data_IF_484599637817
#
_entry.id   IF_484599637817
#
_cell.length_a   1.000
_cell.length_b   1.000
_cell.length_c   1.000
_cell.angle_alpha   90.00
_cell.angle_beta   90.00
_cell.angle_gamma   90.00
#
_symmetry.space_group_name_H-M   'P 1'
#
loop_
_entity.id
_entity.type
_entity.pdbx_description
1 polymer ?
#
# COMPACT_ATOMS: atom_id res chain seq x y z
N UNK A 1 4.48 -35.92 20.60
CA UNK A 1 5.15 -34.95 19.62
C UNK A 1 5.07 -33.49 19.98
N UNK A 2 6.25 -32.97 20.25
CA UNK A 2 6.07 -31.64 20.64
C UNK A 2 6.02 -30.85 19.49
N UNK A 3 4.80 -29.99 18.97
CA UNK A 3 5.00 -29.07 17.94
C UNK A 3 5.81 -27.77 18.71
N UNK A 4 7.19 -27.97 17.91
CA UNK A 4 7.94 -26.89 18.19
C UNK A 4 6.93 -25.74 17.15
N UNK A 5 6.67 -24.92 18.06
CA UNK A 5 5.74 -23.59 18.16
C UNK A 5 7.08 -22.85 16.69
N UNK A 6 6.69 -22.45 15.69
CA UNK A 6 7.34 -22.12 14.76
C UNK A 6 7.51 -19.86 14.90
N UNK A 7 8.82 -19.99 15.57
CA UNK A 7 9.07 -18.09 15.71
C UNK A 7 7.95 -17.74 14.95
N UNK A 8 7.08 -16.88 15.53
CA UNK A 8 6.16 -15.65 15.31
C UNK A 8 6.35 -14.85 13.81
N UNK A 9 6.49 -14.81 12.74
CA UNK A 9 7.07 -13.98 11.90
C UNK A 9 6.58 -12.34 11.98
N UNK A 10 7.34 -11.34 11.82
CA UNK A 10 7.00 -9.71 11.47
C UNK A 10 6.28 -9.96 10.11
N UNK A 11 5.37 -8.67 9.51
CA UNK A 11 5.04 -8.52 8.77
C UNK A 11 5.06 -7.07 7.99
N UNK A 12 5.90 -7.25 7.29
CA UNK A 12 5.67 -5.62 5.91
C UNK A 12 4.30 -6.06 5.23
N UNK A 13 3.20 -5.16 5.66
CA UNK A 13 1.93 -4.78 4.42
C UNK A 13 2.52 -3.59 3.44
N UNK A 14 2.38 -3.42 2.70
CA UNK A 14 3.04 -2.80 1.25
C UNK A 14 2.08 -2.77 -0.12
N UNK A 15 1.93 -1.64 -0.52
CA UNK A 15 0.73 -1.24 -1.71
C UNK A 15 1.24 0.00 -1.87
N UNK A 16 0.73 0.14 -3.11
CA UNK A 16 1.20 1.20 -4.05
C UNK A 16 -0.71 1.99 -2.82
N UNK A 17 -0.23 3.35 -2.85
CA UNK A 17 -1.12 4.18 -1.93
C UNK A 17 -2.90 4.00 -2.71
N UNK A 18 -3.87 3.94 -1.84
CA UNK A 18 -5.01 3.68 -2.59
C UNK A 18 -5.34 2.42 -3.64
N UNK A 19 -3.98 1.41 -3.40
CA UNK A 19 -4.67 -0.25 -3.88
C UNK A 19 -5.34 -1.26 -2.50
N UNK A 20 -5.63 -0.63 -1.34
CA UNK A 20 -6.30 -1.48 -0.27
C UNK A 20 -5.49 -1.72 0.82
N UNK A 21 -5.04 -1.30 1.31
CA UNK A 21 -3.64 -1.07 2.27
C UNK A 21 -4.20 -1.73 3.41
N UNK A 22 -5.23 -0.81 4.09
CA UNK A 22 -5.72 -1.34 5.38
C UNK A 22 -6.84 -2.35 4.90
N UNK A 23 -7.55 -2.85 3.57
CA UNK A 23 -7.97 -3.93 3.44
C UNK A 23 -7.36 -5.22 3.79
N UNK A 24 -6.32 -5.31 3.49
CA UNK A 24 -5.17 -6.71 3.70
C UNK A 24 -4.50 -5.90 4.91
N UNK A 25 -4.74 -5.22 6.00
CA UNK A 25 -4.54 -4.69 6.88
C UNK A 25 -5.33 -5.64 8.31
N UNK A 26 -6.71 -4.97 7.91
CA UNK A 26 -7.72 -5.95 8.45
C UNK A 26 -7.60 -7.24 8.36
N UNK A 27 -7.38 -8.56 7.03
CA UNK A 27 -7.27 -9.57 6.77
C UNK A 27 -6.23 -10.09 7.84
N UNK A 28 -5.34 -9.26 8.28
CA UNK A 28 -4.13 -10.06 9.04
C UNK A 28 -4.44 -9.68 10.50
N UNK A 29 -5.19 -8.71 10.81
CA UNK A 29 -5.71 -8.33 12.35
C UNK A 29 -6.46 -9.86 12.56
N UNK A 30 -7.63 -9.94 11.78
CA UNK A 30 -8.13 -11.43 12.09
C UNK A 30 -7.51 -12.44 11.97
N UNK A 31 -6.16 -12.98 11.67
CA UNK A 31 -5.19 -13.86 11.73
C UNK A 31 -4.36 -13.73 13.24
N UNK A 32 -4.66 -12.25 14.07
CA UNK A 32 -4.17 -12.03 15.61
C UNK A 32 -2.36 -11.06 14.96
N UNK A 33 -2.63 -10.67 13.88
CA UNK A 33 -1.70 -9.43 14.15
C UNK A 33 -2.24 -8.33 14.61
N UNK A 34 -0.90 -7.53 14.93
CA UNK A 34 -1.23 -6.03 15.52
C UNK A 34 -0.88 -5.20 14.72
N UNK A 35 -1.34 -3.62 14.61
CA UNK A 35 0.02 -2.73 14.26
C UNK A 35 0.93 -2.29 15.48
N UNK A 36 2.42 -2.34 14.84
CA UNK A 36 3.82 -2.04 15.92
C UNK A 36 3.41 -1.12 16.82
N UNK A 37 2.43 -0.29 16.49
CA UNK A 37 2.35 0.91 17.64
C UNK A 37 1.04 0.67 18.79
N UNK A 38 0.03 -0.10 18.20
CA UNK A 38 -1.17 -0.40 19.51
C UNK A 38 -0.59 -1.01 20.79
N UNK A 39 0.59 -1.56 21.06
CA UNK A 39 1.11 -1.43 22.39
C UNK A 39 2.43 -0.84 22.49
N UNK A 40 2.66 -0.01 21.94
CA UNK A 40 3.84 1.06 22.24
C UNK A 40 4.08 2.19 22.24
N UNK A 41 4.47 2.95 23.37
CA UNK A 41 4.78 4.93 23.33
C UNK A 41 6.08 4.97 22.62
N UNK A 42 6.73 3.98 21.95
CA UNK A 42 7.58 3.79 20.97
C UNK A 42 7.75 5.02 19.49
N UNK A 43 8.35 6.40 19.78
CA UNK A 43 8.17 7.55 19.18
C UNK A 43 9.15 7.70 17.85
N UNK A 44 10.53 6.14 17.70
CA UNK A 44 11.11 6.02 16.99
C UNK A 44 10.69 5.59 15.70
N UNK A 45 10.14 4.84 15.58
CA UNK A 45 9.48 4.29 14.56
C UNK A 45 8.54 4.95 13.67
N UNK A 46 8.89 5.28 12.16
CA UNK A 46 7.42 5.91 11.38
C UNK A 46 5.90 4.87 12.03
N UNK A 47 5.39 5.28 11.92
CA UNK A 47 3.95 5.08 11.91
C UNK A 47 3.56 4.03 10.62
N UNK A 48 4.24 4.27 9.56
CA UNK A 48 4.10 4.10 8.22
C UNK A 48 5.37 4.05 7.87
N UNK A 49 5.68 3.07 6.60
CA UNK A 49 6.17 3.80 5.75
C UNK A 49 6.17 4.63 4.70
N UNK A 50 5.99 5.50 4.71
CA UNK A 50 5.58 6.66 3.53
C UNK A 50 6.30 7.88 3.79
N UNK A 51 6.07 8.75 2.70
CA UNK A 51 7.06 10.22 2.46
C UNK A 51 7.02 11.24 3.64
N UNK A 52 5.69 11.02 4.21
CA UNK A 52 5.26 11.77 5.52
C UNK A 52 5.90 11.55 6.89
N UNK A 53 5.94 10.28 7.47
CA UNK A 53 6.02 9.71 8.68
C UNK A 53 7.16 9.42 8.49
N UNK A 54 8.15 9.31 7.54
CA UNK A 54 9.61 8.73 7.54
C UNK A 54 10.01 9.88 7.50
N UNK A 55 9.78 11.74 6.52
CA UNK A 55 10.28 12.63 6.77
C UNK A 55 10.06 13.22 8.75
N UNK A 56 9.32 12.92 8.86
CA UNK A 56 9.40 13.65 10.46
C UNK A 56 10.29 12.85 11.31
N UNK A 57 10.51 11.69 11.17
CA UNK A 57 11.60 10.66 11.74
C UNK A 57 13.04 11.25 11.45
N UNK A 58 13.40 11.42 10.49
CA UNK A 58 14.64 12.12 9.84
C UNK A 58 15.05 13.64 10.34
N UNK A 59 15.39 13.91 11.50
CA UNK A 59 15.79 15.25 12.10
C UNK A 59 16.74 15.60 11.20
N UNK A 60 17.91 14.53 11.04
CA UNK A 60 19.52 15.14 10.12
C UNK A 60 19.30 13.98 9.26
N UNK A 61 19.92 14.02 7.65
CA UNK A 61 20.44 13.47 7.10
C UNK A 61 22.17 13.20 7.48
N UNK A 62 22.56 12.95 8.48
CA UNK A 62 23.98 12.54 8.38
C UNK A 62 24.62 12.11 7.16
N UNK A 63 25.05 12.47 6.47
CA UNK A 63 25.92 11.96 5.06
C UNK A 63 25.39 10.45 4.71
N UNK A 64 24.59 10.67 3.50
CA UNK A 64 24.20 9.61 2.67
C UNK A 64 24.92 8.37 2.37
N UNK A 65 24.78 7.40 3.29
CA UNK A 65 25.58 5.97 2.77
C UNK A 65 25.42 6.03 1.59
N UNK A 66 26.23 5.23 1.01
CA UNK A 66 25.85 4.49 -0.08
C UNK A 66 24.78 3.96 -0.74
N UNK A 67 23.84 3.51 0.32
CA UNK A 67 22.47 2.33 -0.22
C UNK A 67 21.87 3.34 0.32
N UNK A 68 20.84 3.46 -0.25
CA UNK A 68 19.63 3.72 0.09
C UNK A 68 18.14 3.50 -0.46
N UNK A 69 17.24 3.34 0.31
CA UNK A 69 16.11 2.71 -0.22
C UNK A 69 14.92 3.79 0.15
N UNK A 70 14.03 3.90 -1.40
CA UNK A 70 13.19 4.85 -1.45
C UNK A 70 11.86 4.46 -0.62
N UNK A 71 11.75 5.09 0.12
CA UNK A 71 9.78 5.52 0.79
C UNK A 71 9.36 6.37 0.20
N UNK A 72 8.44 5.81 -0.27
CA UNK A 72 7.06 6.78 -0.76
C UNK A 72 6.85 6.57 -1.83
N UNK A 73 5.55 6.37 -2.73
CA UNK A 73 5.29 5.98 -3.95
C UNK A 73 5.66 7.43 -4.83
N UNK A 74 4.58 8.51 -4.92
CA UNK A 74 4.76 9.42 -6.08
C UNK A 74 5.78 9.99 -5.58
N UNK A 75 5.56 10.15 -4.32
CA UNK A 75 7.06 10.97 -3.74
C UNK A 75 8.14 10.30 -2.93
N UNK A 76 9.47 10.14 -3.44
CA UNK A 76 10.17 9.39 -2.98
C UNK A 76 11.14 10.07 -2.03
N UNK A 77 11.09 9.50 -0.82
CA UNK A 77 11.80 9.50 0.51
C UNK A 77 13.19 8.58 0.32
N UNK A 78 14.50 9.55 0.32
CA UNK A 78 15.32 8.51 0.17
C UNK A 78 15.75 8.26 1.49
N UNK A 79 16.17 7.14 1.99
CA UNK A 79 16.32 6.89 3.59
C UNK A 79 17.68 5.67 3.59
N UNK A 80 18.87 6.02 4.29
CA UNK A 80 20.20 5.04 4.69
C UNK A 80 19.33 3.62 4.94
N UNK A 81 19.79 3.03 4.28
CA UNK A 81 19.57 1.36 4.37
C UNK A 81 19.59 0.89 5.90
N UNK A 82 20.76 1.48 6.55
CA UNK A 82 20.91 1.20 8.40
C UNK A 82 19.56 1.56 8.75
N UNK A 83 19.15 2.86 8.90
CA UNK A 83 18.23 3.32 9.51
C UNK A 83 17.11 2.21 9.04
N UNK A 84 16.68 2.01 8.01
CA UNK A 84 15.29 1.79 7.58
C UNK A 84 15.84 -0.38 8.22
N UNK A 85 16.82 -0.50 8.02
CA UNK A 85 16.71 -1.66 8.76
C UNK A 85 16.52 -1.86 10.67
N UNK A 86 17.38 -0.63 11.23
CA UNK A 86 17.05 -0.41 12.18
C UNK A 86 15.28 -0.10 12.75
N UNK A 87 14.90 0.67 12.01
CA UNK A 87 13.13 0.09 12.17
C UNK A 87 12.90 -0.89 12.32
N UNK A 88 13.39 -1.70 11.36
CA UNK A 88 12.81 -2.84 11.12
C UNK A 88 13.06 -3.64 12.38
N UNK A 89 14.30 -3.85 12.78
CA UNK A 89 14.47 -4.73 14.37
C UNK A 89 13.68 -4.51 15.42
N UNK A 90 13.23 -2.94 15.84
CA UNK A 90 12.16 -2.54 16.69
C UNK A 90 10.47 -3.34 16.30
N UNK A 91 10.61 -3.31 15.20
CA UNK A 91 9.03 -4.10 14.80
C UNK A 91 9.09 -5.62 15.75
N UNK A 92 7.56 -5.95 16.46
CA UNK A 92 7.95 -7.33 17.31
C UNK A 92 7.38 -8.47 16.75
N UNK A 93 7.57 -9.65 16.99
CA UNK A 93 6.80 -10.71 16.23
C UNK A 93 5.11 -10.31 17.01
N UNK A 94 4.19 -11.09 15.72
CA UNK A 94 3.08 -10.79 15.47
C UNK A 94 2.51 -9.43 15.33
N UNK A 95 3.06 -9.08 15.09
CA UNK A 95 3.21 -7.04 14.97
C UNK A 95 3.73 -7.20 13.34
N UNK A 96 2.69 -5.85 12.76
CA UNK A 96 2.84 -5.27 11.36
C UNK A 96 3.05 -4.14 11.14
N UNK A 97 4.18 -3.69 9.99
CA UNK A 97 4.28 -2.11 9.83
C UNK A 97 3.27 -1.81 8.42
N UNK A 98 2.74 -0.92 8.02
CA UNK A 98 2.42 -0.56 6.66
C UNK A 98 3.47 0.51 6.12
N UNK A 99 3.27 -0.71 4.51
CA UNK A 99 4.44 0.87 3.82
C UNK A 99 3.78 0.98 2.39
N UNK A 100 4.52 2.10 1.37
CA UNK A 100 4.64 2.50 0.69
C UNK A 100 5.81 2.68 -0.18
N UNK A 101 6.35 1.19 -0.38
CA UNK A 101 7.98 0.94 -0.61
C UNK A 101 8.02 0.44 -1.63
N UNK A 102 8.28 1.35 -2.97
CA UNK A 102 9.01 0.79 -4.16
C UNK A 102 9.88 -0.30 -4.46
N UNK A 103 9.58 -1.21 -5.47
CA UNK A 103 10.48 -2.07 -5.56
C UNK A 103 11.96 -1.39 -5.37
N UNK A 104 12.83 -2.24 -4.48
CA UNK A 104 14.63 -2.40 -4.72
C UNK A 104 15.30 -3.72 -4.14
N UNK A 105 16.08 -3.79 -4.64
CA UNK A 105 16.97 -5.11 -4.30
C UNK A 105 16.76 -5.33 -3.02
N UNK A 106 17.45 -4.02 -2.58
CA UNK A 106 18.08 -3.86 -1.36
C UNK A 106 17.51 -3.87 0.30
N UNK A 107 15.73 -4.63 -0.13
CA UNK A 107 14.39 -4.56 1.26
C UNK A 107 14.67 -6.12 1.38
N UNK A 108 14.66 -6.70 0.48
CA UNK A 108 14.10 -8.09 0.54
C UNK A 108 15.36 -9.56 1.32
N UNK A 109 16.72 -8.59 1.36
CA UNK A 109 17.45 -9.33 2.27
C UNK A 109 17.54 -9.10 3.92
N UNK A 110 17.04 -7.49 3.98
CA UNK A 110 16.54 -6.93 5.64
C UNK A 110 15.56 -8.35 5.93
N UNK A 111 14.15 -8.12 5.11
CA UNK A 111 13.48 -8.77 5.74
C UNK A 111 13.05 -10.44 5.55
N UNK A 112 14.15 -11.16 5.21
CA UNK A 112 14.70 -12.54 4.92
C UNK A 112 15.48 -12.36 6.26
N UNK A 113 16.37 -11.72 6.78
CA UNK A 113 17.85 -11.65 7.77
C UNK A 113 16.69 -11.40 9.26
N UNK A 114 15.58 -10.81 9.01
CA UNK A 114 14.59 -10.31 10.34
C UNK A 114 12.93 -10.99 10.40
N UNK A 115 13.45 -11.97 9.88
CA UNK A 115 11.89 -13.29 9.97
C UNK A 115 10.74 -11.88 9.22
N UNK A 116 11.17 -11.23 8.62
CA UNK A 116 9.54 -10.87 7.61
C UNK A 116 9.00 -11.45 6.98
N UNK A 117 7.65 -11.66 6.80
CA UNK A 117 7.19 -12.26 5.80
C UNK A 117 6.65 -10.60 5.15
N UNK A 118 6.29 -10.64 3.60
CA UNK A 118 6.27 -9.48 2.78
C UNK A 118 4.80 -9.48 2.32
N UNK A 119 3.61 -9.47 2.75
CA UNK A 119 2.45 -9.34 1.33
C UNK A 119 2.27 -7.75 0.92
N UNK A 120 2.25 -7.83 -0.23
CA UNK A 120 2.16 -6.86 -1.23
C UNK A 120 0.35 -6.52 -1.69
N UNK A 121 -0.31 -5.73 -1.95
CA UNK A 121 -1.02 -5.50 -2.50
C UNK A 121 -1.74 -4.43 -3.49
N UNK A 122 -2.20 -4.98 -4.73
CA UNK A 122 -2.34 -4.12 -6.02
C UNK A 122 -3.38 -3.94 -6.35
N UNK A 123 -3.47 -2.87 -7.38
CA UNK A 123 -5.41 -2.58 -7.57
C UNK A 123 -4.99 -2.34 -9.20
N UNK A 124 -6.21 -2.52 -9.95
CA UNK A 124 -6.14 -1.73 -10.76
C UNK A 124 -5.59 0.07 -11.16
N UNK A 125 -4.56 0.05 -11.80
CA UNK A 125 -4.17 1.01 -11.99
C UNK A 125 -4.83 2.82 -12.30
N UNK A 126 -6.22 2.15 -13.12
CA UNK A 126 -7.07 3.40 -13.36
C UNK A 126 -8.20 3.57 -11.92
N UNK A 127 -8.03 2.55 -11.40
CA UNK A 127 -9.09 2.82 -9.81
C UNK A 127 -8.14 2.95 -8.75
N UNK A 128 -7.05 2.99 -8.97
CA UNK A 128 -5.61 3.86 -7.87
C UNK A 128 -6.01 5.44 -8.33
N UNK A 129 -5.73 5.76 -9.98
CA UNK A 129 -5.43 7.08 -10.09
C UNK A 129 -6.89 8.26 -9.97
N UNK A 130 -7.94 7.68 -10.00
CA UNK A 130 -9.30 7.96 -10.04
C UNK A 130 -9.77 7.75 -8.36
N UNK A 131 -8.50 7.39 -7.57
CA UNK A 131 -9.36 7.44 -5.94
C UNK A 131 -8.31 7.82 -5.45
N UNK A 132 -6.89 8.58 -6.15
CA UNK A 132 -5.66 9.41 -5.47
C UNK A 132 -6.81 10.45 -5.59
N UNK A 133 -7.18 11.15 -6.65
CA UNK A 133 -7.32 12.32 -7.01
C UNK A 133 -8.17 12.81 -5.73
N UNK A 134 -9.34 12.73 -5.89
CA UNK A 134 -10.42 13.17 -4.62
C UNK A 134 -9.63 12.95 -3.25
N UNK A 135 -8.72 11.63 -2.59
CA UNK A 135 -7.99 11.39 -1.54
C UNK A 135 -7.17 12.63 -1.48
N UNK A 136 -7.00 13.42 -2.50
CA UNK A 136 -5.75 14.45 -2.19
C UNK A 136 -6.40 15.89 -1.87
N UNK A 137 -8.04 15.94 -2.70
CA UNK A 137 -8.64 17.02 -1.76
C UNK A 137 -9.51 16.99 -0.87
N UNK A 138 -9.53 15.70 -0.68
CA UNK A 138 -10.49 15.32 1.25
C UNK A 138 -9.86 14.36 1.50
N UNK A 139 -8.88 14.10 2.57
CA UNK A 139 -8.40 13.25 3.36
C UNK A 139 -9.30 12.19 4.64
N UNK A 140 -10.91 12.57 4.19
CA UNK A 140 -11.83 12.41 4.72
C UNK A 140 -11.56 12.29 6.84
N UNK A 141 -11.09 10.95 7.01
CA UNK A 141 -11.50 10.86 9.03
C UNK A 141 -10.14 11.06 9.07
N UNK A 142 -9.18 11.40 8.25
CA UNK A 142 -7.20 11.60 8.99
C UNK A 142 -7.31 12.96 9.53
N UNK A 143 -6.02 12.57 10.37
CA UNK A 143 -6.05 14.08 11.33
C UNK A 143 -5.33 15.32 10.64
N UNK A 144 -4.84 14.92 9.08
CA UNK A 144 -4.08 16.09 8.72
C UNK A 144 -4.34 15.74 7.50
N UNK A 145 -4.42 17.25 6.52
CA UNK A 145 -4.65 17.28 5.11
C UNK A 145 -3.59 16.53 4.25
N UNK A 146 -4.12 16.55 3.32
CA UNK A 146 -2.80 15.71 2.24
C UNK A 146 -2.04 17.02 1.96
N UNK A 147 -0.45 16.43 1.23
CA UNK A 147 0.54 17.81 1.34
C UNK A 147 0.46 18.38 0.01
N UNK A 148 -0.82 17.81 -0.98
CA UNK A 148 -1.04 18.07 -2.43
C UNK A 148 -2.35 18.89 -2.30
N UNK A 149 -2.63 18.97 -0.84
CA UNK A 149 -4.13 19.54 -1.23
C UNK A 149 -4.08 21.19 -1.62
N UNK A 150 -3.51 21.59 -1.46
CA UNK A 150 -3.40 23.19 -2.09
C UNK A 150 -2.42 23.47 -3.60
N UNK A 151 -2.09 22.55 -3.59
CA UNK A 151 -1.50 22.54 -4.91
C UNK A 151 -2.62 21.94 -5.55
N UNK A 152 -3.90 20.83 -5.11
CA UNK A 152 -4.48 20.32 -6.61
C UNK A 152 -5.89 21.34 -6.62
N UNK A 153 -6.45 22.14 -5.30
CA UNK A 153 -7.26 23.26 -5.12
C UNK A 153 -6.75 24.30 -6.51
N UNK A 154 -5.64 24.55 -6.58
CA UNK A 154 -5.04 25.72 -7.54
C UNK A 154 -5.66 25.36 -8.94
N UNK A 155 -5.55 23.71 -9.60
CA UNK A 155 -5.55 22.90 -10.59
C UNK A 155 -6.89 22.50 -10.81
N UNK A 156 -7.52 22.95 -12.65
CA UNK A 156 -8.52 22.45 -12.66
C UNK A 156 -8.61 20.53 -12.73
N UNK A 157 -10.25 20.17 -12.86
CA UNK A 157 -10.10 18.71 -12.79
C UNK A 157 -9.10 18.17 -13.86
N UNK A 158 -8.85 18.28 -14.68
CA UNK A 158 -8.35 17.34 -16.07
C UNK A 158 -6.70 17.93 -15.64
N UNK A 159 -6.33 18.98 -14.96
CA UNK A 159 -4.95 19.38 -14.94
C UNK A 159 -4.47 18.54 -13.42
N UNK A 160 -5.13 18.08 -12.46
CA UNK A 160 -5.00 16.58 -11.36
C UNK A 160 -4.78 15.79 -12.01
N UNK A 161 -5.58 15.12 -13.03
CA UNK A 161 -4.95 13.79 -13.58
C UNK A 161 -3.98 14.15 -14.15
N UNK A 162 -3.85 15.04 -14.94
CA UNK A 162 -2.45 15.37 -15.91
C UNK A 162 -1.72 15.04 -14.91
N UNK A 163 -1.38 15.81 -13.84
CA UNK A 163 -0.33 16.26 -12.95
C UNK A 163 0.17 14.69 -12.24
N UNK A 164 -1.09 14.08 -12.07
CA UNK A 164 -0.60 12.51 -11.05
C UNK A 164 0.05 11.94 -12.72
N UNK A 165 -0.62 11.72 -13.90
CA UNK A 165 0.22 10.67 -15.00
C UNK A 165 1.46 11.30 -15.21
N UNK A 166 1.62 12.31 -15.10
CA UNK A 166 2.93 13.29 -16.01
C UNK A 166 3.66 13.47 -14.81
N UNK A 167 3.33 13.27 -13.73
CA UNK A 167 4.14 13.87 -12.62
C UNK A 167 4.48 15.47 -12.62
N UNK A 168 5.28 16.04 -11.92
CA UNK A 168 5.66 17.27 -12.37
C UNK A 168 5.95 17.97 -10.96
N UNK A 169 6.23 18.98 -10.50
CA UNK A 169 6.81 20.10 -9.25
C UNK A 169 5.39 20.42 -8.44
N UNK A 170 5.41 19.92 -7.03
CA UNK A 170 3.83 20.44 -6.37
C UNK A 170 4.94 21.94 -5.65
N UNK A 171 4.48 22.92 -6.41
CA UNK A 171 5.20 24.38 -5.66
C UNK A 171 4.80 24.70 -4.80
N UNK A 172 3.37 24.46 -4.14
CA UNK A 172 3.06 24.52 -2.83
C UNK A 172 3.76 23.81 -1.51
N UNK A 173 3.70 22.56 -2.22
CA UNK A 173 4.26 21.40 -1.15
C UNK A 173 5.95 21.68 -1.47
N UNK A 174 6.51 22.27 -2.31
CA UNK A 174 7.89 22.11 -2.17
C UNK A 174 8.07 20.53 -2.87
N UNK A 175 7.92 19.64 -3.07
CA UNK A 175 8.25 18.27 -3.76
C UNK A 175 7.44 18.18 -5.25
N UNK A 176 8.92 17.02 -5.25
CA UNK A 176 8.82 16.12 -6.97
C UNK A 176 7.98 15.55 -6.95
N UNK A 177 6.98 15.79 -7.90
CA UNK A 177 5.95 13.74 -7.86
C UNK A 177 6.53 13.26 -9.02
N UNK A 178 6.84 11.88 -8.57
CA UNK A 178 7.04 11.44 -10.22
C UNK A 178 5.91 10.87 -10.63
N UNK A 179 6.04 10.42 -12.23
CA UNK A 179 5.28 9.99 -12.86
C UNK A 179 4.87 8.89 -12.71
N UNK A 180 3.18 8.51 -13.05
CA UNK A 180 2.62 7.19 -12.18
C UNK A 180 3.08 5.83 -13.12
N UNK A 181 3.19 5.86 -14.40
CA UNK A 181 3.56 4.66 -14.66
C UNK A 181 4.92 4.17 -14.00
N UNK A 182 5.86 4.84 -14.15
CA UNK A 182 7.31 4.18 -13.37
C UNK A 182 7.07 3.93 -12.35
N UNK A 183 6.17 4.44 -11.37
CA UNK A 183 6.23 4.10 -10.12
C UNK A 183 5.19 2.50 -9.81
N UNK A 184 4.24 2.80 -10.86
CA UNK A 184 2.99 1.53 -10.79
C UNK A 184 4.35 0.45 -11.35
N UNK A 185 4.82 0.93 -11.94
CA UNK A 185 5.74 -0.26 -12.44
C UNK A 185 7.19 -1.06 -11.31
N UNK A 186 7.59 0.01 -10.63
CA UNK A 186 8.35 -0.77 -9.90
C UNK A 186 7.63 -0.85 -7.85
N UNK A 187 6.38 -0.48 -8.42
CA UNK A 187 5.67 -1.23 -7.09
C UNK A 187 5.38 -2.63 -7.91
N UNK A 188 4.51 -2.64 -9.52
CA UNK A 188 4.60 -4.43 -9.70
C UNK A 188 6.19 -5.11 -9.97
N UNK A 189 7.05 -4.76 -9.91
CA UNK A 189 8.10 -5.32 -9.81
C UNK A 189 8.39 -6.51 -8.59
N UNK A 190 7.60 -6.17 -7.45
CA UNK A 190 7.48 -6.76 -6.21
C UNK A 190 6.76 -8.20 -6.73
N UNK A 191 5.87 -8.22 -7.56
CA UNK A 191 5.84 -9.61 -7.90
C UNK A 191 6.84 -10.59 -8.70
N UNK A 192 7.49 -10.26 -8.64
CA UNK A 192 9.41 -10.96 -8.80
C UNK A 192 9.47 -11.51 -7.92
N UNK A 193 9.55 -10.81 -6.09
CA UNK A 193 10.12 -11.35 -5.38
C UNK A 193 9.80 -13.00 -4.76
N UNK A 194 10.22 -13.33 -4.67
CA UNK A 194 9.65 -15.27 -4.26
C UNK A 194 9.51 -15.09 -2.93
N UNK A 195 9.68 -14.26 -1.73
CA UNK A 195 9.64 -13.89 -0.51
C UNK A 195 8.38 -12.83 -0.46
N UNK A 196 8.13 -12.05 -1.66
CA UNK A 196 6.65 -11.78 -1.29
C UNK A 196 5.26 -12.08 -1.72
N UNK A 197 4.28 -12.46 -1.26
CA UNK A 197 3.21 -12.99 -1.13
C UNK A 197 2.42 -11.61 -1.97
N UNK A 198 2.26 -11.43 -3.43
CA UNK A 198 1.55 -10.74 -3.87
C UNK A 198 -0.02 -11.15 -4.30
N UNK A 199 -0.88 -10.28 -4.28
CA UNK A 199 -2.11 -10.03 -4.22
C UNK A 199 -2.82 -9.20 -4.99
N UNK A 200 -4.32 -9.18 -5.47
CA UNK A 200 -5.22 -8.33 -6.31
C UNK A 200 -6.12 -7.66 -4.99
N UNK A 201 -6.47 -6.54 -4.89
CA UNK A 201 -7.38 -6.15 -4.29
C UNK A 201 -9.12 -6.31 -4.72
N UNK A 202 -9.34 -6.51 -5.89
CA UNK A 202 -9.94 -7.22 -6.49
C UNK A 202 -10.55 -8.61 -5.90
N UNK A 203 -9.84 -9.60 -5.80
CA UNK A 203 -9.67 -10.89 -5.31
C UNK A 203 -10.04 -10.92 -3.55
N UNK A 204 -9.29 -9.56 -3.22
CA UNK A 204 -9.38 -10.09 -1.31
C UNK A 204 -11.03 -9.02 -0.93
N UNK A 205 -11.61 -7.88 -1.75
CA UNK A 205 -12.38 -6.99 -1.73
C UNK A 205 -14.02 -7.74 -1.16
N UNK A 206 -14.16 -8.96 -1.63
CA UNK A 206 -15.74 -9.83 -1.43
C UNK A 206 -16.73 -9.28 -1.98
N UNK A 207 -18.15 -9.63 -2.08
CA UNK A 207 -19.10 -9.12 -2.24
C UNK A 207 -19.35 -7.89 -2.43
N UNK A 208 -18.83 -7.34 -0.89
CA UNK A 208 -19.25 -6.11 -0.45
C UNK A 208 -18.70 -4.83 -1.10
N UNK A 209 -17.43 -5.23 -1.41
CA UNK A 209 -16.81 -4.25 -2.34
C UNK A 209 -17.02 -4.40 -4.20
N UNK A 210 -17.89 -5.41 -4.23
CA UNK A 210 -17.87 -5.64 -5.61
C UNK A 210 -17.28 -6.95 -6.34
N UNK A 211 -16.84 -7.21 -5.42
CA UNK A 211 -15.69 -8.60 -5.99
C UNK A 211 -16.52 -10.03 -5.57
N UNK A 212 -15.96 -11.15 -5.55
CA UNK A 212 -16.56 -12.70 -5.27
C UNK A 212 -16.10 -13.09 -3.72
N UNK A 213 -17.51 -13.90 -3.40
CA UNK A 213 -16.57 -14.73 -2.12
C UNK A 213 -15.77 -15.82 -2.32
N UNK A 214 -16.06 -16.13 -2.94
CA UNK A 214 -15.14 -17.56 -3.28
C UNK A 214 -13.43 -16.79 -3.43
N UNK A 215 -13.53 -16.08 -4.11
CA UNK A 215 -12.03 -14.80 -4.50
C UNK A 215 -11.36 -14.71 -3.41
N UNK A 216 -12.27 -13.94 -2.39
CA UNK A 216 -11.75 -13.26 -1.00
C UNK A 216 -11.29 -14.57 -0.39
N UNK A 217 -12.42 -16.02 -0.05
CA UNK A 217 -11.97 -16.92 0.65
C UNK A 217 -10.53 -17.87 -0.06
N UNK A 218 -10.31 -17.56 -1.22
CA UNK A 218 -9.00 -17.92 -2.01
C UNK A 218 -7.94 -17.65 -1.59
N UNK A 219 -8.37 -16.22 -1.47
CA UNK A 219 -6.89 -14.84 -0.90
C UNK A 219 -6.44 -15.34 0.19
N UNK A 220 -7.66 -15.35 1.19
CA UNK A 220 -7.25 -15.79 2.88
C UNK A 220 -7.08 -16.93 2.78
N UNK A 221 -7.07 -18.03 2.06
CA UNK A 221 -6.11 -19.48 2.52
C UNK A 221 -4.94 -19.38 1.65
N UNK A 222 -4.42 -18.49 0.84
CA UNK A 222 -3.23 -17.85 0.81
C UNK A 222 -2.30 -16.93 1.35
N UNK A 223 -2.97 -15.98 2.40
CA UNK A 223 -2.66 -15.36 3.31
C UNK A 223 -2.21 -16.07 4.45
N UNK A 224 -2.95 -17.18 5.04
CA UNK A 224 -3.15 -18.12 5.84
C UNK A 224 -2.01 -19.34 5.78
N UNK A 225 -1.75 -19.31 4.91
CA UNK A 225 -0.60 -20.35 4.26
C UNK A 225 0.90 -19.59 4.27
N UNK A 226 1.11 -18.64 3.54
CA UNK A 226 2.25 -17.69 3.68
C UNK A 226 2.38 -17.37 5.10
N UNK A 227 1.75 -17.14 5.82
CA UNK A 227 1.71 -16.90 7.42
C UNK A 227 2.21 -18.02 8.50
N UNK A 228 2.03 -19.30 7.51
CA UNK A 228 2.34 -20.57 8.41
C UNK A 228 1.25 -20.75 9.34
N UNK A 229 -0.39 -20.14 9.38
CA UNK A 229 -1.39 -20.39 10.19
C UNK A 229 -2.43 -20.78 9.49
N UNK A 230 -2.97 -22.51 9.96
CA UNK A 230 -4.15 -22.92 9.68
C UNK A 230 -5.31 -22.04 9.37
N UNK A 231 -5.95 -22.03 7.60
CA UNK A 231 -7.13 -21.57 7.80
C UNK A 231 -8.54 -22.22 8.07
N UNK A 232 -9.30 -22.18 9.19
CA UNK A 232 -10.42 -22.84 9.90
C UNK A 232 -11.92 -22.07 9.89
N UNK A 233 -12.70 -22.82 10.55
CA UNK A 233 -13.91 -22.02 10.32
C UNK A 233 -13.82 -20.68 11.26
N UNK A 234 -13.14 -20.39 12.35
CA UNK A 234 -13.79 -18.99 13.17
C UNK A 234 -12.86 -18.21 12.30
N UNK A 235 -11.87 -18.48 10.87
CA UNK A 235 -11.24 -17.61 10.14
C UNK A 235 -12.45 -16.92 9.48
N UNK A 236 -13.20 -18.19 8.44
CA UNK A 236 -14.14 -18.03 7.65
C UNK A 236 -15.43 -17.53 8.51
N UNK A 237 -15.43 -17.71 9.30
CA UNK A 237 -16.67 -16.64 9.54
C UNK A 237 -16.42 -15.21 9.62
N UNK A 238 -15.52 -15.13 9.83
CA UNK A 238 -14.77 -13.04 9.56
C UNK A 238 -14.28 -12.74 8.68
N UNK A 239 -14.69 -13.27 7.17
CA UNK A 239 -14.26 -13.06 5.90
C UNK A 239 -15.18 -11.39 5.75
N UNK A 240 -16.45 -11.58 5.96
CA UNK A 240 -16.99 -10.65 5.54
C UNK A 240 -16.76 -8.92 6.43
N UNK A 241 -15.78 -9.37 7.48
CA UNK A 241 -15.54 -8.27 8.10
C UNK A 241 -13.86 -7.47 7.62
N UNK A 242 -13.25 -8.16 6.75
CA UNK A 242 -12.36 -7.76 6.07
C UNK A 242 -12.58 -6.50 5.43
N UNK A 243 -13.88 -6.31 4.59
CA UNK A 243 -14.76 -5.29 4.04
C UNK A 243 -14.96 -3.97 5.04
N UNK A 244 -13.93 -3.18 5.27
CA UNK A 244 -14.64 -2.72 6.77
C UNK A 244 -15.17 -0.94 6.07
N UNK A 245 -16.26 -0.51 6.15
CA UNK A 245 -16.33 0.74 5.84
C UNK A 245 -15.95 2.12 6.64
N UNK A 246 -15.79 0.98 7.92
CA UNK A 246 -15.07 2.27 8.71
C UNK A 246 -13.43 2.83 8.85
N UNK A 247 -12.76 2.37 8.17
CA UNK A 247 -11.26 2.17 7.74
C UNK A 247 -11.21 3.51 7.50
N UNK A 248 -9.92 4.46 8.05
CA UNK A 248 -10.06 5.55 7.85
C UNK A 248 -9.58 6.59 6.55
N UNK A 249 -9.30 5.43 5.51
CA UNK A 249 -9.50 6.31 4.32
C UNK A 249 -10.18 5.71 3.22
N UNK A 250 -11.47 5.39 4.11
CA UNK A 250 -13.00 4.39 3.10
C UNK A 250 -13.97 5.47 2.61
N UNK A 251 -13.79 5.29 1.07
CA UNK A 251 -14.48 6.26 0.28
C UNK A 251 -15.88 5.56 -0.11
N UNK A 252 -15.36 4.58 -1.01
CA UNK A 252 -16.40 3.99 -1.87
C UNK A 252 -15.52 2.04 -1.82
N UNK A 253 -14.79 1.90 -1.70
CA UNK A 253 -14.44 0.58 -1.36
C UNK A 253 -14.76 -0.66 -2.43
N UNK A 254 -15.18 -0.17 -4.09
CA UNK A 254 -15.73 -0.84 -4.72
C UNK A 254 -14.37 -1.22 -5.72
N UNK A 255 -14.82 -1.99 -6.82
CA UNK A 255 -13.98 -2.22 -7.76
C UNK A 255 -13.99 -1.26 -8.75
N UNK A 256 -15.40 -1.03 -9.48
CA UNK A 256 -15.81 -0.40 -10.55
C UNK A 256 -16.34 1.47 -10.20
N UNK A 257 -16.49 1.94 -8.83
CA UNK A 257 -16.77 3.06 -8.51
C UNK A 257 -16.48 4.10 -8.58
N UNK A 258 -15.25 4.28 -9.11
CA UNK A 258 -14.44 5.18 -9.78
C UNK A 258 -14.74 5.67 -11.35
N UNK A 259 -15.79 4.74 -12.16
CA UNK A 259 -16.03 5.17 -13.52
C UNK A 259 -17.25 6.26 -13.34
N UNK A 260 -17.84 6.69 -12.19
CA UNK A 260 -18.78 7.48 -12.05
C UNK A 260 -18.21 9.01 -11.57
N UNK A 261 -16.81 8.58 -10.93
CA UNK A 261 -16.22 9.89 -10.43
C UNK A 261 -15.17 11.06 -11.42
N UNK A 262 -14.96 10.30 -12.64
CA UNK A 262 -14.10 11.01 -13.50
C UNK A 262 -15.11 11.97 -14.72
N UNK A 263 -14.69 12.80 -15.04
CA UNK A 263 -15.58 12.99 -16.64
C UNK A 263 -14.99 12.41 -17.86
N UNK A 264 -16.27 12.25 -18.89
CA UNK A 264 -15.87 11.30 -19.81
C UNK A 264 -14.73 11.26 -20.75
N UNK A 265 -14.30 12.47 -21.05
CA UNK A 265 -13.43 12.98 -21.75
C UNK A 265 -11.96 12.65 -21.05
N UNK A 266 -11.81 13.05 -19.82
CA UNK A 266 -10.99 11.99 -18.17
C UNK A 266 -10.88 10.33 -18.82
N UNK A 267 -11.97 10.00 -18.51
CA UNK A 267 -11.86 8.54 -18.81
C UNK A 267 -11.46 7.31 -19.98
N UNK A 268 -11.28 8.57 -21.27
CA UNK A 268 -10.64 8.08 -22.27
C UNK A 268 -9.18 7.93 -22.32
N UNK A 269 -8.61 9.17 -21.62
CA UNK A 269 -7.54 9.51 -21.67
C UNK A 269 -6.75 8.54 -20.88
N UNK A 270 -7.44 7.91 -19.56
CA UNK A 270 -7.04 7.03 -18.15
C UNK A 270 -7.06 5.50 -18.76
N UNK A 271 -7.78 5.69 -19.70
CA UNK A 271 -8.19 4.23 -20.31
C UNK A 271 -6.94 4.06 -21.33
N UNK A 272 -6.17 4.77 -22.49
CA UNK A 272 -5.46 4.94 -22.69
C UNK A 272 -3.58 5.02 -22.27
N UNK A 273 -3.86 5.69 -21.22
CA UNK A 273 -2.57 5.94 -20.43
C UNK A 273 -2.72 4.58 -19.38
N UNK A 274 -3.86 4.00 -18.74
CA UNK A 274 -3.19 2.76 -18.73
C UNK A 274 -3.51 1.30 -18.83
N UNK A 275 -3.60 1.28 -20.44
CA UNK A 275 -3.77 0.19 -20.88
C UNK A 275 -2.36 -0.76 -20.74
N UNK A 276 -1.30 -0.24 -21.14
CA UNK A 276 -0.04 -0.77 -21.02
C UNK A 276 0.50 -1.62 -19.44
N UNK A 277 -0.12 -0.58 -18.62
CA UNK A 277 0.17 -0.90 -17.49
C UNK A 277 -0.82 -2.14 -16.61
N UNK A 278 -1.80 -2.26 -17.35
CA UNK A 278 -3.56 -3.10 -17.07
C UNK A 278 -2.48 -4.15 -17.48
N UNK A 279 -1.92 -4.45 -19.05
CA UNK A 279 -1.49 -5.56 -19.26
C UNK A 279 -0.63 -6.29 -19.07
N UNK A 280 0.45 -5.20 -18.22
CA UNK A 280 1.46 -5.73 -17.61
C UNK A 280 1.14 -6.34 -16.00
N UNK A 281 0.06 -5.72 -15.53
CA UNK A 281 -0.12 -6.06 -14.27
C UNK A 281 -1.35 -7.55 -14.30
N UNK A 282 -1.39 -7.70 -15.94
CA UNK A 282 -2.83 -8.47 -15.56
C UNK A 282 -4.31 -8.12 -15.49
N UNK A 283 -4.64 -7.29 -15.94
CA UNK A 283 -5.57 -6.68 -15.61
C UNK A 283 -7.11 -6.50 -17.05
N UNK A 284 -7.59 -6.73 -17.25
CA UNK A 284 -8.34 -6.87 -18.25
C UNK A 284 -8.91 -5.86 -18.90
N UNK A 285 -8.63 -5.31 -20.10
CA UNK A 285 -9.10 -4.00 -20.88
C UNK A 285 -10.66 -4.36 -20.80
N UNK A 286 -11.61 -3.36 -19.90
CA UNK A 286 -12.85 -2.84 -20.08
C UNK A 286 -12.72 -1.43 -20.55
#
# INVERSE_FOLDING_TARGET
MSYTELPAKRLLINSLPKSGTHLLAKSVEILGYKEHFEDREVQEVPLFFNYREVKKRIKHQTQFGQKQISIGALTPYYVDLAIVRHWLTLIAEKQYILGHIPWTPLLTPILQELNYQHIFIIRDPRAVIASSIPFVLDTGKMPARHFLEEDFKSMSPSQRLDFILVGGYGAKAGVEIRNFAEVFRSMLAWSQEQNCLFIRFEDLVGEQGGGKSEKQRETMEKICHHLDIPFNETIASQLGEIYNPSARTFRMGKIDGWKDSIEPADIEKLNTYCQPLCQEAGYEMS
#
